data_IF_118311729688
#
_entry.id   IF_118311729688
#
_cell.length_a   1.000
_cell.length_b   1.000
_cell.length_c   1.000
_cell.angle_alpha   90.00
_cell.angle_beta   90.00
_cell.angle_gamma   90.00
#
_symmetry.space_group_name_H-M   'P 1'
#
loop_
_entity.id
_entity.type
_entity.pdbx_description
1 polymer ?
#
# COMPACT_ATOMS: atom_id res chain seq x y z
N UNK A 1 21.74 -11.99 10.87
CA UNK A 1 21.00 -10.79 11.13
C UNK A 1 19.77 -11.53 10.15
N UNK A 2 18.74 -11.44 10.49
CA UNK A 2 17.14 -11.87 9.99
C UNK A 2 16.80 -11.01 8.07
N UNK A 3 17.21 -11.53 7.03
CA UNK A 3 16.97 -11.17 6.08
C UNK A 3 15.52 -10.63 5.70
N UNK A 4 15.31 -9.54 4.60
CA UNK A 4 13.33 -9.15 4.55
C UNK A 4 13.00 -10.30 4.32
N UNK A 5 11.73 -9.80 5.68
CA UNK A 5 10.49 -10.76 5.51
C UNK A 5 10.20 -10.93 3.63
N UNK A 6 10.10 -11.52 3.30
CA UNK A 6 9.25 -11.79 1.34
C UNK A 6 7.46 -11.28 1.99
N UNK A 7 7.52 -10.35 0.83
CA UNK A 7 5.62 -9.78 0.71
C UNK A 7 5.33 -11.50 -0.14
N UNK A 8 4.41 -11.98 1.26
CA UNK A 8 3.61 -13.58 0.64
C UNK A 8 2.58 -12.89 -0.45
N UNK A 9 2.21 -11.59 -0.73
CA UNK A 9 0.87 -11.28 -1.64
C UNK A 9 1.48 -11.63 -3.11
N UNK A 10 3.13 -11.06 -3.16
CA UNK A 10 3.63 -11.08 -4.53
C UNK A 10 3.82 -13.07 -5.19
N UNK A 11 4.46 -13.36 -3.36
CA UNK A 11 4.31 -14.89 -4.15
C UNK A 11 2.90 -15.70 -4.68
N UNK A 12 2.10 -15.02 -4.07
CA UNK A 12 0.17 -15.28 -4.34
C UNK A 12 0.22 -14.84 -5.58
N UNK A 13 0.42 -13.93 -6.07
CA UNK A 13 0.13 -13.26 -7.49
C UNK A 13 0.97 -13.89 -8.11
N UNK A 14 2.48 -13.71 -8.56
CA UNK A 14 2.94 -15.00 -9.23
C UNK A 14 3.03 -16.37 -9.09
N UNK A 15 1.97 -16.85 -8.54
CA UNK A 15 1.54 -17.95 -9.05
C UNK A 15 0.07 -18.27 -9.34
N UNK A 16 -0.42 -16.98 -9.34
CA UNK A 16 -1.67 -16.60 -10.55
C UNK A 16 -2.91 -17.51 -9.31
N UNK A 17 -2.78 -17.32 -8.17
CA UNK A 17 -4.04 -16.89 -7.33
C UNK A 17 -4.35 -15.94 -6.40
N UNK A 18 -5.84 -16.16 -6.42
CA UNK A 18 -6.42 -14.51 -5.62
C UNK A 18 -5.89 -14.33 -4.65
N UNK A 19 -5.65 -13.20 -3.49
CA UNK A 19 -5.58 -13.21 -2.06
C UNK A 19 -7.04 -12.43 -1.50
N UNK A 20 -6.87 -12.34 -0.56
CA UNK A 20 -8.09 -11.95 -0.05
C UNK A 20 -7.72 -10.74 1.49
N UNK A 21 -8.23 -9.50 1.29
CA UNK A 21 -7.49 -8.55 2.03
C UNK A 21 -8.91 -7.78 3.05
N UNK A 22 -8.04 -7.80 4.55
CA UNK A 22 -9.26 -6.90 5.41
C UNK A 22 -9.29 -5.97 5.11
N UNK A 23 -10.02 -5.24 5.37
CA UNK A 23 -10.04 -3.49 5.38
C UNK A 23 -10.01 -3.00 6.98
N UNK A 24 -9.71 -2.23 7.44
CA UNK A 24 -9.63 -1.64 8.51
C UNK A 24 -9.45 -0.06 8.61
N UNK A 25 -10.54 0.51 9.30
CA UNK A 25 -10.82 1.97 9.79
C UNK A 25 -10.90 2.26 10.66
N UNK A 26 -11.18 1.82 12.01
CA UNK A 26 -10.91 2.39 13.60
C UNK A 26 -9.69 2.16 13.74
N UNK A 27 -9.36 3.02 14.95
CA UNK A 27 -7.54 3.32 14.96
C UNK A 27 -7.65 2.60 16.36
N UNK A 28 -7.64 1.47 16.47
CA UNK A 28 -7.41 0.72 17.70
C UNK A 28 -6.68 -0.69 17.30
N UNK A 29 -5.32 -0.40 17.90
CA UNK A 29 -4.15 -1.82 18.19
C UNK A 29 -5.10 -3.32 17.80
N UNK A 30 -5.63 -2.78 19.20
CA UNK A 30 -6.31 -4.22 19.57
C UNK A 30 -7.60 -5.18 18.56
N UNK A 31 -8.07 -3.95 18.14
CA UNK A 31 -8.88 -4.31 16.82
C UNK A 31 -8.59 -4.83 15.40
N UNK A 32 -6.83 -4.08 15.39
CA UNK A 32 -6.13 -4.58 14.06
C UNK A 32 -5.52 -6.30 14.52
N UNK A 33 -5.25 -6.49 15.91
CA UNK A 33 -4.61 -7.69 16.31
C UNK A 33 -6.01 -8.89 16.20
N UNK A 34 -6.93 -8.75 16.78
CA UNK A 34 -8.44 -10.30 16.20
C UNK A 34 -8.30 -9.89 14.69
N UNK A 35 -8.62 -9.02 13.60
CA UNK A 35 -7.90 -9.18 12.49
C UNK A 35 -6.98 -9.84 12.06
N UNK A 36 -6.03 -9.40 12.87
CA UNK A 36 -4.55 -10.11 12.14
C UNK A 36 -4.50 -12.14 12.66
N UNK A 37 -5.81 -11.66 13.30
CA UNK A 37 -5.81 -13.80 13.90
C UNK A 37 -6.92 -14.40 12.90
N UNK A 38 -7.62 -13.65 12.11
CA UNK A 38 -8.34 -14.66 11.05
C UNK A 38 -7.44 -14.77 9.48
N UNK A 39 -8.39 -15.52 8.91
CA UNK A 39 -7.59 -15.94 7.81
C UNK A 39 -7.63 -15.08 6.30
N UNK A 40 -6.91 -13.49 6.67
CA UNK A 40 -6.39 -12.49 5.93
C UNK A 40 -5.14 -12.63 4.94
N UNK A 41 -5.37 -12.90 3.86
CA UNK A 41 -3.61 -13.05 3.13
C UNK A 41 -3.01 -11.42 3.22
N UNK A 42 -3.84 -9.87 3.59
CA UNK A 42 -3.12 -8.95 3.81
C UNK A 42 -4.26 -8.10 4.73
N UNK A 43 -4.21 -6.91 5.49
CA UNK A 43 -4.93 -5.89 6.29
C UNK A 43 -4.13 -4.79 5.51
N UNK A 44 -5.43 -3.76 5.00
CA UNK A 44 -5.21 -2.52 5.03
C UNK A 44 -5.62 -1.88 6.11
N UNK A 45 -5.14 -0.82 6.19
CA UNK A 45 -5.02 1.00 6.81
C UNK A 45 -5.65 1.36 5.90
N UNK A 46 -7.10 1.63 6.22
CA UNK A 46 -7.64 3.48 5.65
C UNK A 46 -7.12 4.64 6.16
N UNK A 47 -5.87 4.87 5.78
CA UNK A 47 -5.74 6.59 5.86
C UNK A 47 -6.54 7.84 5.08
N UNK A 48 -7.27 7.28 4.43
CA UNK A 48 -8.14 7.80 3.48
C UNK A 48 -9.20 8.72 4.40
N UNK A 49 -10.30 7.53 4.31
CA UNK A 49 -11.64 7.63 5.01
C UNK A 49 -11.42 7.55 5.89
N UNK A 50 -10.98 6.32 6.50
CA UNK A 50 -10.61 5.85 8.11
C UNK A 50 -10.41 6.79 8.47
N UNK A 51 -10.90 6.79 10.29
CA UNK A 51 -10.72 7.55 11.17
C UNK A 51 -8.99 7.43 11.60
N UNK A 52 -7.98 7.11 10.69
CA UNK A 52 -6.62 6.22 11.34
C UNK A 52 -5.73 7.63 10.94
N UNK A 53 -4.58 7.90 12.37
CA UNK A 53 -3.86 8.71 11.82
C UNK A 53 -2.43 8.10 11.76
N UNK A 54 -1.38 8.72 11.90
CA UNK A 54 -0.12 8.03 11.93
C UNK A 54 0.15 7.32 12.80
N UNK A 55 0.17 8.03 14.26
CA UNK A 55 0.51 7.33 15.49
C UNK A 55 -0.29 5.77 15.57
N UNK A 56 -2.02 6.34 15.55
CA UNK A 56 -2.72 4.69 15.28
C UNK A 56 -2.36 3.71 14.49
N UNK A 57 -1.55 4.50 12.89
CA UNK A 57 -1.34 3.96 11.92
C UNK A 57 -0.09 2.56 12.88
N UNK A 58 0.53 3.26 13.12
CA UNK A 58 2.10 2.92 13.78
C UNK A 58 1.63 1.42 14.81
N UNK A 59 0.68 1.80 16.07
CA UNK A 59 0.21 1.15 16.73
C UNK A 59 -0.43 -0.21 16.55
N UNK A 60 -1.35 0.10 14.82
CA UNK A 60 -1.92 -0.86 14.27
C UNK A 60 -0.95 -1.81 13.63
N UNK A 61 0.06 -1.20 12.90
CA UNK A 61 1.27 -2.37 12.13
C UNK A 61 2.08 -3.09 12.97
N UNK A 62 2.19 -2.71 14.33
CA UNK A 62 2.70 -3.34 14.85
C UNK A 62 1.84 -4.64 15.77
N UNK A 63 0.63 -4.58 16.23
CA UNK A 63 -0.35 -5.47 16.18
C UNK A 63 -0.04 -6.28 14.85
N UNK A 64 -0.36 -6.13 13.59
CA UNK A 64 -1.16 -7.34 12.52
C UNK A 64 0.40 -7.45 12.44
N UNK A 65 1.87 -6.94 12.81
CA UNK A 65 3.20 -7.65 12.83
C UNK A 65 3.00 -9.15 13.74
N UNK A 66 2.39 -9.10 14.47
CA UNK A 66 2.54 -10.35 15.39
C UNK A 66 2.35 -11.40 14.76
N UNK A 67 1.30 -11.58 13.08
CA UNK A 67 1.09 -13.08 12.15
C UNK A 67 1.53 -12.43 11.06
N UNK A 68 1.56 -13.46 10.25
CA UNK A 68 1.74 -13.67 9.04
C UNK A 68 1.15 -13.16 7.77
N UNK A 69 0.61 -12.09 8.28
CA UNK A 69 -0.69 -11.49 7.51
C UNK A 69 0.22 -10.14 6.65
N UNK A 70 -0.25 -9.95 5.25
CA UNK A 70 0.87 -8.66 4.83
C UNK A 70 -0.20 -7.09 5.08
N UNK A 71 1.00 -6.30 5.75
CA UNK A 71 0.40 -5.06 6.39
C UNK A 71 0.52 -3.86 5.44
N UNK A 72 -0.64 -3.98 4.88
CA UNK A 72 -1.04 -2.44 3.44
C UNK A 72 -1.84 -1.36 3.89
N UNK A 73 -1.59 0.10 3.34
CA UNK A 73 -1.99 1.44 3.91
C UNK A 73 -2.88 1.67 2.67
N UNK A 74 -4.00 2.51 2.81
CA UNK A 74 -4.52 2.97 1.75
C UNK A 74 -4.07 4.51 2.39
N UNK A 75 -2.94 5.51 1.51
CA UNK A 75 -2.78 6.59 1.51
C UNK A 75 -3.41 7.60 1.39
N UNK A 76 -3.18 9.02 2.37
CA UNK A 76 -4.87 9.93 2.11
C UNK A 76 -4.55 10.68 0.42
N UNK A 77 -3.15 10.59 0.10
CA UNK A 77 -3.08 11.26 -1.22
C UNK A 77 -1.93 10.83 -1.24
N UNK A 78 -1.14 11.04 -3.05
CA UNK A 78 -0.19 11.07 -3.97
C UNK A 78 0.71 12.25 -3.24
N UNK A 79 1.15 11.96 -2.10
CA UNK A 79 2.13 12.85 -0.84
C UNK A 79 3.61 11.84 -0.71
N UNK A 80 4.43 11.95 -1.58
CA UNK A 80 5.73 11.48 -1.36
C UNK A 80 6.04 11.36 0.46
N UNK A 81 5.89 12.44 1.15
CA UNK A 81 6.13 12.25 3.17
C UNK A 81 4.64 11.82 3.54
N UNK A 82 4.06 11.50 3.31
CA UNK A 82 3.05 10.53 3.67
C UNK A 82 3.77 9.14 3.57
N UNK A 83 3.45 9.09 2.23
CA UNK A 83 3.87 7.54 1.24
C UNK A 83 5.31 6.63 2.45
N UNK A 84 6.14 7.89 2.46
CA UNK A 84 7.53 7.57 2.74
C UNK A 84 7.42 7.05 4.56
N UNK A 85 6.78 7.93 5.47
CA UNK A 85 6.34 7.90 6.56
C UNK A 85 5.37 6.42 6.84
N UNK A 86 4.69 6.09 6.11
CA UNK A 86 3.73 4.41 6.16
C UNK A 86 4.57 3.99 6.28
N UNK A 87 5.21 3.88 4.89
CA UNK A 87 6.32 2.76 4.92
C UNK A 87 7.62 2.76 5.67
N UNK A 88 7.71 3.57 5.87
CA UNK A 88 9.14 3.40 7.65
C UNK A 88 8.52 2.81 8.78
N UNK A 89 7.26 2.74 8.75
CA UNK A 89 6.37 2.42 9.93
C UNK A 89 6.24 0.65 9.44
N UNK A 90 6.45 0.45 8.44
CA UNK A 90 6.26 -0.98 8.46
C UNK A 90 5.44 -1.20 7.37
N UNK A 91 4.35 -0.58 6.73
CA UNK A 91 3.96 -1.39 5.56
C UNK A 91 4.21 -1.48 4.39
N UNK A 92 3.68 -2.94 3.84
CA UNK A 92 4.03 -3.34 3.05
C UNK A 92 3.57 -3.50 1.69
N UNK A 93 2.69 -2.92 1.24
CA UNK A 93 1.75 -2.42 0.12
C UNK A 93 1.06 -0.87 0.68
N UNK A 94 1.29 -0.04 -0.70
CA UNK A 94 0.37 0.94 -0.55
C UNK A 94 -0.26 1.31 -1.34
N UNK A 95 -1.70 1.40 -1.68
CA UNK A 95 -2.69 2.06 -2.34
C UNK A 95 -2.68 3.25 -2.27
N UNK A 96 -2.23 3.75 -3.40
CA UNK A 96 -2.81 5.40 -3.91
C UNK A 96 -3.90 5.61 -4.53
N UNK A 97 -4.83 7.07 -3.99
CA UNK A 97 -6.23 7.01 -4.13
C UNK A 97 -5.65 8.12 -5.61
N UNK A 98 -6.91 8.57 -6.11
CA UNK A 98 -7.16 9.50 -7.05
C UNK A 98 -5.52 9.13 -8.00
N UNK A 99 -5.20 8.52 -8.37
CA UNK A 99 -4.25 8.32 -9.39
C UNK A 99 -4.77 8.59 -11.01
N UNK A 100 -4.36 9.38 -11.98
CA UNK A 100 -5.24 9.74 -13.30
C UNK A 100 -4.69 9.67 -14.40
N UNK A 101 -3.24 9.38 -14.47
CA UNK A 101 -2.20 9.96 -15.26
C UNK A 101 -1.01 8.96 -15.34
N UNK A 102 -0.12 8.96 -16.16
CA UNK A 102 0.85 8.50 -16.06
C UNK A 102 2.15 9.26 -15.12
N UNK A 103 1.82 10.23 -15.28
CA UNK A 103 3.24 10.97 -14.28
C UNK A 103 3.04 11.23 -12.83
N UNK A 104 1.50 10.91 -12.76
CA UNK A 104 0.94 10.78 -11.16
C UNK A 104 1.70 9.46 -10.90
N UNK A 105 1.15 8.26 -11.58
CA UNK A 105 1.83 7.53 -11.24
C UNK A 105 3.06 6.96 -11.17
N UNK A 106 3.83 7.52 -12.14
CA UNK A 106 5.61 7.65 -11.89
C UNK A 106 6.30 8.16 -10.55
N UNK A 107 5.24 9.64 -10.24
CA UNK A 107 5.70 9.97 -8.62
C UNK A 107 5.47 9.25 -8.10
N UNK A 108 4.12 8.42 -8.13
CA UNK A 108 3.98 7.60 -7.00
C UNK A 108 4.80 6.17 -6.80
N UNK A 109 4.75 5.77 -7.63
CA UNK A 109 6.55 4.63 -7.88
C UNK A 109 7.30 5.05 -7.28
N UNK A 110 8.06 6.15 -7.75
CA UNK A 110 9.09 6.61 -7.20
C UNK A 110 9.17 7.29 -6.34
N UNK A 111 8.31 7.70 -5.52
CA UNK A 111 7.92 8.14 -4.43
C UNK A 111 8.18 6.70 -3.23
N UNK A 112 7.44 5.50 -3.26
CA UNK A 112 7.70 4.17 -2.52
C UNK A 112 9.06 3.71 -2.39
N UNK A 113 10.06 4.31 -3.96
CA UNK A 113 11.30 3.60 -3.75
C UNK A 113 12.40 4.52 -3.73
N UNK A 114 13.87 3.77 -2.99
CA UNK A 114 15.21 4.17 -2.63
C UNK A 114 15.78 4.53 -4.10
N UNK A 115 16.16 5.69 -4.20
CA UNK A 115 17.61 5.71 -5.19
C UNK A 115 18.26 4.25 -5.41
N UNK A 116 18.94 4.33 -6.86
CA UNK A 116 18.51 5.41 -8.06
C UNK A 116 17.15 4.57 -8.37
N UNK A 117 16.44 3.76 -8.30
CA UNK A 117 14.55 3.51 -8.64
C UNK A 117 13.71 4.35 -8.62
N UNK A 118 14.10 5.47 -7.34
CA UNK A 118 13.07 6.56 -6.58
C UNK A 118 13.86 7.71 -5.85
N UNK A 119 13.12 8.35 -5.08
CA UNK A 119 13.23 9.30 -4.30
C UNK A 119 13.36 9.25 -2.88
N UNK A 120 12.40 8.05 -3.07
CA UNK A 120 12.40 8.15 -1.38
C UNK A 120 12.91 8.46 -0.58
N UNK A 121 12.97 8.83 0.55
CA UNK A 121 14.34 9.18 1.76
C UNK A 121 14.65 8.06 2.63
N UNK A 122 15.71 7.73 3.34
CA UNK A 122 16.06 6.39 4.11
C UNK A 122 16.23 6.52 5.46
N UNK A 123 15.19 6.14 6.21
CA UNK A 123 15.18 6.36 7.89
C UNK A 123 14.10 5.34 7.72
N UNK A 124 14.14 4.05 7.53
CA UNK A 124 13.24 3.19 7.72
C UNK A 124 13.17 2.37 9.69
N UNK A 125 12.69 3.01 10.22
CA UNK A 125 13.49 2.89 11.53
C UNK A 125 12.58 1.25 11.75
N UNK A 126 11.09 1.21 11.74
CA UNK A 126 10.14 0.75 12.18
C UNK A 126 10.38 -0.88 10.80
N UNK A 127 10.35 -0.35 10.03
CA UNK A 127 10.38 -0.67 8.61
C UNK A 127 11.84 -1.99 8.77
N UNK A 128 13.09 -1.84 9.28
CA UNK A 128 14.33 -2.62 9.84
C UNK A 128 13.67 -3.32 10.50
N UNK A 129 13.33 -3.25 11.51
CA UNK A 129 12.45 -4.16 12.74
C UNK A 129 11.46 -5.14 12.08
N UNK A 130 10.43 -4.92 11.55
CA UNK A 130 9.63 -5.66 10.48
C UNK A 130 9.86 -6.32 9.58
N UNK A 131 11.10 -5.84 8.63
CA UNK A 131 11.57 -5.98 7.39
C UNK A 131 12.63 -7.09 7.23
N UNK A 132 13.76 -6.58 8.18
CA UNK A 132 14.93 -7.17 8.36
C UNK A 132 16.05 -5.77 7.99
N UNK A 133 17.36 -6.66 8.24
CA UNK A 133 18.60 -5.77 8.56
C UNK A 133 18.94 -5.31 6.76
N UNK A 134 18.86 -6.33 5.83
CA UNK A 134 18.74 -5.99 4.40
C UNK A 134 17.07 -5.38 4.13
N UNK A 135 16.73 -4.52 4.40
CA UNK A 135 15.52 -3.82 3.91
C UNK A 135 15.87 -2.92 2.58
N UNK A 136 17.31 -2.01 3.15
CA UNK A 136 17.60 -1.42 2.02
C UNK A 136 17.76 -1.69 0.58
N UNK A 137 18.21 -3.08 0.81
CA UNK A 137 18.49 -3.49 -0.52
C UNK A 137 17.25 -4.57 -1.53
N UNK A 138 16.45 -4.70 -0.64
CA UNK A 138 14.81 -5.45 -1.02
C UNK A 138 13.83 -4.85 -1.09
N UNK A 139 13.57 -3.62 0.01
CA UNK A 139 12.50 -2.61 -0.10
C UNK A 139 11.93 -2.54 -1.30
N UNK A 140 12.56 -2.03 -2.72
CA UNK A 140 12.29 -2.02 -3.88
C UNK A 140 11.00 -3.10 -4.54
N UNK A 141 12.05 -4.21 -4.07
CA UNK A 141 11.45 -5.69 -5.13
C UNK A 141 10.33 -6.02 -4.22
N UNK A 142 10.14 -5.58 -2.96
CA UNK A 142 9.07 -6.32 -1.69
C UNK A 142 7.58 -5.84 -1.77
N UNK A 143 8.03 -3.98 -1.43
CA UNK A 143 6.80 -3.49 -1.45
C UNK A 143 6.29 -2.85 -3.19
N UNK A 144 4.62 -3.35 -2.46
CA UNK A 144 3.82 -3.33 -3.33
C UNK A 144 2.91 -2.06 -3.43
N UNK A 145 2.57 -1.50 -4.50
CA UNK A 145 2.44 -0.66 -5.20
C UNK A 145 1.19 -0.31 -6.28
N UNK A 146 -0.55 -0.16 -5.76
CA UNK A 146 -1.24 -0.34 -6.56
C UNK A 146 -1.91 1.35 -6.35
N UNK A 147 -2.14 1.82 -7.87
CA UNK A 147 -3.22 3.13 -8.23
C UNK A 147 -4.23 2.71 -8.13
N UNK A 148 -4.73 3.59 -7.47
CA UNK A 148 -6.53 3.67 -7.63
C UNK A 148 -6.95 4.67 -8.91
N UNK A 149 -7.69 3.73 -9.62
CA UNK A 149 -8.42 3.72 -10.75
C UNK A 149 -9.86 3.97 -9.72
N UNK A 150 -10.17 5.49 -10.33
CA UNK A 150 -11.76 6.19 -10.06
C UNK A 150 -11.77 7.42 -10.01
N UNK A 151 -10.71 7.83 -11.70
CA UNK A 151 -11.47 9.41 -12.09
C UNK A 151 -11.84 8.61 -13.37
N UNK A 152 -12.83 9.58 -13.91
CA UNK A 152 -12.83 9.48 -15.68
C UNK A 152 -11.59 9.44 -16.70
N UNK A 153 -10.60 10.76 -16.14
CA UNK A 153 -9.09 10.65 -16.83
C UNK A 153 -8.62 9.42 -16.04
N UNK A 154 -8.18 8.38 -15.12
CA UNK A 154 -7.82 7.51 -15.01
C UNK A 154 -8.28 6.21 -15.89
N UNK A 155 -9.45 6.48 -16.04
CA UNK A 155 -10.02 5.55 -17.32
C UNK A 155 -9.57 5.63 -19.06
N UNK A 156 -9.44 7.06 -18.81
CA UNK A 156 -9.23 7.35 -20.64
C UNK A 156 -7.70 6.89 -20.07
N UNK A 157 -6.74 7.07 -19.51
CA UNK A 157 -5.11 6.58 -19.53
C UNK A 157 -4.89 5.55 -19.01
N UNK A 158 -5.91 4.33 -18.57
CA UNK A 158 -5.65 3.04 -17.64
C UNK A 158 -4.67 2.29 -18.54
N UNK A 159 -4.21 2.27 -19.66
CA UNK A 159 -2.76 1.65 -20.80
C UNK A 159 -1.72 2.25 -19.75
N UNK A 160 -2.15 3.54 -20.17
CA UNK A 160 -0.47 4.31 -19.38
C UNK A 160 0.04 4.30 -17.93
N UNK A 161 -1.09 4.20 -17.18
CA UNK A 161 -1.51 3.65 -16.12
C UNK A 161 -0.72 2.39 -15.61
N UNK A 162 -1.15 1.85 -16.46
CA UNK A 162 -0.86 0.21 -16.12
C UNK A 162 0.94 -0.20 -16.63
N UNK A 163 1.21 0.47 -17.72
CA UNK A 163 2.29 0.08 -18.26
C UNK A 163 3.32 0.65 -17.72
N UNK A 164 3.42 1.83 -16.50
CA UNK A 164 4.31 2.64 -15.43
C UNK A 164 5.26 1.68 -15.14
N UNK A 165 6.75 1.81 -15.07
CA UNK A 165 7.48 0.06 -15.05
C UNK A 165 7.54 0.96 -13.38
N UNK A 166 7.52 -0.54 -12.55
CA UNK A 166 7.91 -0.71 -10.92
C UNK A 166 6.14 -0.08 -10.15
N UNK A 167 4.87 -0.16 -11.28
CA UNK A 167 3.88 -0.13 -10.45
C UNK A 167 3.21 -1.69 -10.82
N UNK A 168 2.71 -2.37 -9.38
CA UNK A 168 2.35 -3.98 -9.09
C UNK A 168 0.95 -4.37 -9.85
N UNK A 169 -0.26 -2.79 -9.73
CA UNK A 169 -1.10 -3.25 -10.38
C UNK A 169 -2.10 -1.97 -9.93
N UNK A 170 -3.68 -2.21 -10.14
CA UNK A 170 -4.08 -1.19 -9.81
C UNK A 170 -5.21 -1.28 -8.69
N UNK A 171 -5.80 -0.77 -7.96
CA UNK A 171 -7.16 -0.76 -7.37
C UNK A 171 -8.35 0.51 -7.86
N UNK A 172 -9.19 -1.04 -7.85
CA UNK A 172 -10.49 -0.13 -8.54
C UNK A 172 -11.29 0.79 -7.24
N UNK A 173 -11.91 2.15 -7.76
CA UNK A 173 -12.19 2.55 -6.30
C UNK A 173 -13.94 2.93 -6.77
N UNK A 174 -14.87 2.16 -6.58
CA UNK A 174 -16.11 1.63 -7.53
C UNK A 174 -16.92 2.89 -6.80
N UNK A 175 -16.92 3.46 -6.15
CA UNK A 175 -17.69 4.63 -5.78
C UNK A 175 -17.70 6.37 -6.16
N UNK A 176 -16.05 6.43 -6.31
CA UNK A 176 -15.58 7.39 -7.01
C UNK A 176 -16.09 7.39 -8.46
N UNK A 177 -15.43 6.25 -8.77
CA UNK A 177 -15.47 6.00 -10.29
C UNK A 177 -16.94 6.06 -10.66
N UNK A 178 -18.13 5.78 -9.92
CA UNK A 178 -19.54 5.60 -10.29
C UNK A 178 -19.53 7.43 -10.29
N UNK A 179 -18.79 8.06 -9.47
CA UNK A 179 -19.42 9.39 -9.44
C UNK A 179 -19.04 10.22 -10.97
N UNK A 180 -18.04 9.96 -11.05
CA UNK A 180 -16.74 10.29 -12.29
C UNK A 180 -17.78 10.24 -13.39
N UNK A 181 -18.14 8.56 -14.17
CA UNK A 181 -19.06 8.21 -15.13
C UNK A 181 -20.65 9.06 -14.80
N UNK A 182 -21.11 9.70 -14.10
CA UNK A 182 -21.76 10.15 -13.81
C UNK A 182 -23.26 9.18 -13.10
N UNK A 183 -22.87 8.36 -12.67
CA UNK A 183 -23.74 7.54 -11.84
C UNK A 183 -23.63 7.51 -10.38
N UNK A 184 -24.72 6.97 -9.49
CA UNK A 184 -25.04 6.96 -8.51
C UNK A 184 -23.76 5.96 -7.78
N UNK A 185 -23.02 6.33 -6.53
CA UNK A 185 -22.08 5.65 -5.88
C UNK A 185 -22.71 4.11 -5.24
N UNK A 186 -21.63 2.89 -5.76
CA UNK A 186 -22.09 1.80 -5.43
C UNK A 186 -21.44 1.29 -3.97
#
# INVERSE_FOLDING_TARGET
FLRMRKNKLKEIFKSGQSAVNGWLQIPNSFTAELMANQNWDSLTLDMQHGVIDYPNAVSMLQAISTKNVVPMARVNWNEPGQIMKILDAGAYGIICPMVSNKVETENFVKGCMYPPKGYRSYGPIRGLVYGGADYADEANNEILKFAMIETKESLENLDEIMETPGLDGIYIGPADLSLAIGEKPS
#
